data_IF_111157989542
#
_entry.id   IF_111157989542
#
_cell.length_a   1.000
_cell.length_b   1.000
_cell.length_c   1.000
_cell.angle_alpha   90.00
_cell.angle_beta   90.00
_cell.angle_gamma   90.00
#
_symmetry.space_group_name_H-M   'P 1'
#
loop_
_entity.id
_entity.type
_entity.pdbx_description
1 polymer ?
#
# COMPACT_ATOMS: atom_id res chain seq x y z
N UNK A 1 35.51 -59.40 -50.83
CA UNK A 1 36.40 -58.13 -49.98
C UNK A 1 35.97 -58.48 -48.33
N UNK A 2 36.71 -58.96 -47.31
CA UNK A 2 35.71 -59.06 -46.29
C UNK A 2 36.65 -57.85 -45.42
N UNK A 3 35.62 -56.73 -44.79
CA UNK A 3 36.32 -55.61 -44.35
C UNK A 3 36.54 -56.63 -42.41
N UNK A 4 38.02 -56.07 -42.00
CA UNK A 4 37.76 -56.49 -40.92
C UNK A 4 37.13 -56.31 -39.52
N UNK A 5 36.66 -57.41 -38.54
CA UNK A 5 35.59 -57.54 -37.62
C UNK A 5 36.13 -55.60 -36.69
N UNK A 6 37.64 -55.84 -36.62
CA UNK A 6 38.18 -54.47 -35.82
C UNK A 6 37.70 -53.34 -36.70
N UNK A 7 37.92 -53.40 -37.55
CA UNK A 7 36.94 -51.76 -37.96
C UNK A 7 35.76 -51.31 -37.49
N UNK A 8 34.61 -52.27 -37.88
CA UNK A 8 33.78 -52.38 -37.89
C UNK A 8 33.40 -51.84 -35.93
N UNK A 9 33.88 -52.53 -34.88
CA UNK A 9 33.79 -52.70 -33.39
C UNK A 9 34.52 -50.93 -33.45
N UNK A 10 35.58 -50.22 -33.98
CA UNK A 10 36.16 -49.44 -33.85
C UNK A 10 35.30 -48.37 -34.34
N UNK A 11 34.82 -47.97 -35.40
CA UNK A 11 33.16 -47.72 -35.84
C UNK A 11 32.55 -47.27 -34.68
N UNK A 12 31.75 -48.28 -34.47
CA UNK A 12 30.94 -48.07 -33.62
C UNK A 12 30.90 -47.55 -32.34
N UNK A 13 31.99 -47.81 -31.63
CA UNK A 13 32.53 -46.87 -30.34
C UNK A 13 32.86 -45.49 -30.94
N UNK A 14 33.59 -44.90 -31.99
CA UNK A 14 33.33 -44.07 -32.46
C UNK A 14 32.25 -43.13 -32.43
N UNK A 15 31.49 -43.38 -32.70
CA UNK A 15 30.30 -43.41 -33.35
C UNK A 15 29.19 -42.54 -31.51
N UNK A 16 29.24 -43.89 -31.14
CA UNK A 16 28.90 -44.39 -29.35
C UNK A 16 29.61 -43.16 -28.38
N UNK A 17 30.65 -43.01 -28.95
CA UNK A 17 31.44 -41.73 -28.03
C UNK A 17 31.18 -40.40 -28.45
N UNK A 18 30.92 -39.82 -29.92
CA UNK A 18 30.11 -38.93 -30.29
C UNK A 18 28.97 -38.44 -30.11
N UNK A 19 27.75 -39.46 -29.94
CA UNK A 19 26.62 -39.50 -29.52
C UNK A 19 26.65 -39.49 -27.38
N UNK A 20 27.72 -39.75 -27.22
CA UNK A 20 27.46 -38.96 -25.15
C UNK A 20 27.98 -37.83 -25.31
N UNK A 21 29.04 -37.19 -26.26
CA UNK A 21 29.84 -35.77 -26.34
C UNK A 21 28.68 -34.64 -26.72
N UNK A 22 27.56 -35.16 -27.98
CA UNK A 22 26.83 -34.44 -28.22
C UNK A 22 25.84 -33.94 -26.89
N UNK A 23 25.34 -35.20 -26.70
CA UNK A 23 24.43 -35.07 -25.47
C UNK A 23 24.77 -34.41 -24.56
N UNK A 24 26.31 -34.88 -23.87
CA UNK A 24 27.00 -33.89 -22.47
C UNK A 24 26.78 -32.26 -23.24
N UNK A 25 26.84 -32.01 -24.30
CA UNK A 25 27.18 -30.57 -25.03
C UNK A 25 25.32 -29.91 -24.89
N UNK A 26 24.62 -30.55 -25.07
CA UNK A 26 23.73 -30.19 -25.41
C UNK A 26 22.45 -30.12 -23.89
N UNK A 27 23.34 -30.86 -23.10
CA UNK A 27 23.02 -30.52 -21.00
C UNK A 27 23.62 -29.36 -20.67
N UNK A 28 24.97 -29.48 -21.18
CA UNK A 28 25.74 -27.89 -20.99
C UNK A 28 24.92 -26.76 -21.44
N UNK A 29 24.45 -26.37 -22.36
CA UNK A 29 23.27 -25.24 -23.40
C UNK A 29 22.31 -25.31 -22.43
N UNK A 30 21.80 -26.40 -22.05
CA UNK A 30 20.78 -26.34 -21.21
C UNK A 30 20.46 -25.32 -19.83
N UNK A 31 21.52 -25.67 -19.50
CA UNK A 31 22.26 -25.44 -17.68
C UNK A 31 22.17 -23.69 -17.70
N UNK A 32 22.32 -23.04 -18.93
CA UNK A 32 22.86 -21.42 -18.97
C UNK A 32 21.44 -20.65 -19.04
N UNK A 33 20.60 -20.88 -19.87
CA UNK A 33 18.73 -20.51 -19.75
C UNK A 33 18.53 -20.53 -18.32
N UNK A 34 19.08 -20.65 -17.22
CA UNK A 34 17.92 -20.73 -15.78
C UNK A 34 18.67 -18.82 -15.47
N UNK A 35 17.76 -18.05 -16.35
CA UNK A 35 17.96 -16.96 -15.53
C UNK A 35 17.25 -16.78 -14.07
N UNK A 36 18.47 -16.36 -13.29
CA UNK A 36 17.99 -16.06 -11.82
C UNK A 36 17.13 -15.26 -11.58
N UNK A 37 16.04 -15.26 -11.45
CA UNK A 37 14.84 -14.64 -11.21
C UNK A 37 15.40 -13.86 -9.97
N UNK A 38 15.35 -12.38 -10.50
CA UNK A 38 15.50 -10.81 -10.09
C UNK A 38 14.20 -10.62 -9.14
N UNK A 39 14.49 -10.00 -8.28
CA UNK A 39 13.59 -9.82 -7.22
C UNK A 39 13.83 -8.58 -6.29
N UNK A 40 13.44 -7.67 -5.95
CA UNK A 40 13.81 -6.70 -5.08
C UNK A 40 13.28 -6.02 -3.91
N UNK A 41 13.46 -5.28 -3.02
CA UNK A 41 12.81 -4.96 -1.87
C UNK A 41 12.29 -3.25 -1.83
N UNK A 42 11.23 -2.49 -1.37
CA UNK A 42 11.22 -1.26 -1.58
C UNK A 42 10.69 -1.21 0.66
N UNK A 43 10.44 -0.27 1.47
CA UNK A 43 10.31 -0.08 2.21
C UNK A 43 9.43 1.63 1.78
N UNK A 44 8.63 1.47 1.70
CA UNK A 44 7.29 1.92 1.02
C UNK A 44 7.15 3.28 2.41
N UNK A 45 7.57 3.00 3.90
CA UNK A 45 6.96 3.71 4.69
C UNK A 45 7.96 4.65 4.50
N UNK A 46 9.74 4.61 4.36
CA UNK A 46 10.09 5.25 3.98
C UNK A 46 10.39 5.91 2.99
N UNK A 47 9.82 5.29 1.75
CA UNK A 47 9.39 6.37 0.83
C UNK A 47 9.09 7.56 0.98
N UNK A 48 7.62 7.15 1.04
CA UNK A 48 6.58 7.86 1.81
C UNK A 48 7.04 8.77 2.60
N UNK A 49 7.51 8.60 3.63
CA UNK A 49 8.31 10.24 4.59
C UNK A 49 9.18 10.94 3.85
N UNK A 50 9.28 10.54 2.49
CA UNK A 50 10.22 11.11 2.17
C UNK A 50 10.26 12.25 1.13
N UNK A 51 8.37 11.91 0.49
CA UNK A 51 8.06 12.56 -0.57
C UNK A 51 7.45 13.82 -0.11
N UNK A 52 7.33 14.91 -0.39
CA UNK A 52 6.80 15.90 0.39
C UNK A 52 5.08 16.50 0.12
N UNK A 53 4.94 15.92 -0.97
CA UNK A 53 3.49 15.55 -1.29
C UNK A 53 3.01 14.72 0.07
N UNK A 54 3.12 13.80 0.48
CA UNK A 54 2.91 13.14 1.25
C UNK A 54 2.91 13.65 2.55
N UNK A 55 4.10 14.62 2.77
CA UNK A 55 3.57 15.89 4.04
C UNK A 55 2.72 16.56 3.90
N UNK A 56 2.41 17.23 2.99
CA UNK A 56 1.53 18.10 2.65
C UNK A 56 0.13 17.51 2.81
N UNK A 57 -0.06 16.51 2.09
CA UNK A 57 -1.39 15.64 2.34
C UNK A 57 -1.37 15.40 3.22
N UNK A 58 -0.79 14.43 4.44
CA UNK A 58 -1.18 14.27 6.03
C UNK A 58 -1.46 15.94 6.71
N UNK A 59 -0.90 17.09 6.55
CA UNK A 59 -1.07 18.36 6.67
C UNK A 59 -2.61 18.88 6.38
N UNK A 60 -2.98 18.99 5.26
CA UNK A 60 -4.58 19.05 4.56
C UNK A 60 -5.29 18.11 5.49
N UNK A 61 -5.45 16.86 5.21
CA UNK A 61 -5.70 15.58 6.47
C UNK A 61 -6.25 16.42 7.60
N UNK A 62 -4.86 16.59 8.37
CA UNK A 62 -5.07 17.57 9.91
C UNK A 62 -5.87 18.28 9.54
N UNK A 63 -5.72 19.35 8.89
CA UNK A 63 -6.37 20.63 9.15
C UNK A 63 -8.05 20.27 8.77
N UNK A 64 -8.37 19.33 7.98
CA UNK A 64 -9.80 19.31 7.62
C UNK A 64 -10.29 18.12 8.86
N UNK A 65 -9.72 17.14 9.31
CA UNK A 65 -10.30 16.78 10.75
C UNK A 65 -10.68 17.67 11.59
N UNK A 66 -9.61 18.30 11.84
CA UNK A 66 -9.74 19.34 13.06
C UNK A 66 -10.98 20.06 12.87
N UNK A 67 -11.06 20.60 11.96
CA UNK A 67 -12.20 21.27 11.42
C UNK A 67 -13.47 20.59 11.43
N UNK A 68 -13.94 19.65 10.94
CA UNK A 68 -14.77 18.85 10.98
C UNK A 68 -15.18 18.46 12.58
N UNK A 69 -14.01 18.03 13.08
CA UNK A 69 -14.15 17.75 14.99
C UNK A 69 -14.86 19.05 15.58
N UNK A 70 -14.44 20.14 14.85
CA UNK A 70 -15.10 21.19 15.65
C UNK A 70 -16.61 21.74 15.57
N UNK A 71 -16.55 21.09 14.07
CA UNK A 71 -18.30 21.58 13.89
C UNK A 71 -19.12 20.25 14.18
N UNK A 72 -18.54 19.15 14.46
CA UNK A 72 -19.33 18.00 15.83
C UNK A 72 -19.51 18.42 16.95
N UNK A 73 -18.32 18.86 17.64
CA UNK A 73 -18.20 19.80 19.21
C UNK A 73 -19.33 20.41 19.32
N UNK A 74 -19.28 21.69 18.31
CA UNK A 74 -20.11 22.73 18.44
C UNK A 74 -21.95 22.64 18.68
N UNK A 75 -21.84 21.18 17.82
CA UNK A 75 -23.54 21.34 18.01
C UNK A 75 -23.61 20.06 19.15
N UNK A 76 -22.47 19.25 19.85
CA UNK A 76 -22.38 18.39 21.14
C UNK A 76 -22.37 19.58 22.43
N UNK A 77 -21.90 20.92 22.32
CA UNK A 77 -21.79 21.77 23.04
C UNK A 77 -23.09 22.46 23.26
N UNK A 78 -24.04 22.63 22.14
CA UNK A 78 -25.42 23.29 22.21
C UNK A 78 -26.30 22.16 22.58
N UNK A 79 -26.53 20.89 22.46
CA UNK A 79 -26.72 20.09 23.21
C UNK A 79 -26.74 19.58 24.49
N UNK A 80 -25.40 19.66 25.22
CA UNK A 80 -24.91 20.12 26.48
C UNK A 80 -26.11 21.73 27.24
N UNK A 81 -25.91 22.34 26.54
CA UNK A 81 -26.35 24.06 27.01
C UNK A 81 -27.83 23.41 27.15
N UNK A 82 -28.52 22.65 26.05
CA UNK A 82 -29.81 22.61 26.19
C UNK A 82 -30.73 21.54 27.05
N UNK A 83 -29.35 20.52 27.53
CA UNK A 83 -29.58 20.04 28.81
C UNK A 83 -29.41 20.56 29.90
N UNK A 84 -28.98 21.44 30.18
CA UNK A 84 -28.12 22.12 31.54
C UNK A 84 -29.84 22.92 31.81
N UNK A 85 -30.16 23.47 30.59
CA UNK A 85 -31.40 24.71 30.45
C UNK A 85 -32.39 24.16 30.83
N UNK A 86 -32.70 22.91 30.16
CA UNK A 86 -34.16 22.18 30.65
C UNK A 86 -33.77 21.25 32.23
N UNK A 87 -33.02 20.85 32.62
CA UNK A 87 -32.77 20.32 33.81
C UNK A 87 -33.16 21.81 35.10
N UNK A 88 -32.53 22.54 34.70
CA UNK A 88 -33.29 23.97 35.66
C UNK A 88 -34.70 24.13 35.54
N UNK A 89 -35.02 24.35 34.93
CA UNK A 89 -36.43 24.52 33.94
C UNK A 89 -37.90 23.99 34.19
N UNK A 90 -37.53 22.05 34.20
CA UNK A 90 -38.27 21.18 34.41
C UNK A 90 -39.51 21.14 35.30
N UNK A 91 -39.06 21.73 36.60
CA UNK A 91 -40.11 21.82 37.41
C UNK A 91 -41.51 23.17 37.04
N UNK A 92 -40.94 23.69 35.83
CA UNK A 92 -42.12 24.85 35.92
C UNK A 92 -42.35 24.64 34.42
N UNK A 93 -42.12 23.34 33.72
CA UNK A 93 -42.89 23.69 32.42
C UNK A 93 -44.10 22.50 32.82
N UNK A 94 -44.67 22.66 31.76
CA UNK A 94 -46.27 21.97 31.75
C UNK A 94 -45.28 20.18 30.71
N UNK A 95 -46.58 19.16 30.55
CA UNK A 95 -45.63 18.19 30.03
C UNK A 95 -45.88 18.44 28.38
N UNK A 96 -46.54 18.94 28.25
CA UNK A 96 -46.09 19.13 26.11
C UNK A 96 -44.63 20.07 25.98
N UNK A 97 -44.49 20.63 27.52
CA UNK A 97 -43.38 21.72 27.16
C UNK A 97 -42.05 21.10 26.95
N UNK A 98 -42.13 19.53 28.48
CA UNK A 98 -41.27 18.88 28.78
C UNK A 98 -40.87 18.68 27.25
N UNK A 99 -42.13 17.23 26.50
CA UNK A 99 -41.75 16.43 25.85
C UNK A 99 -41.30 17.08 24.40
N UNK A 100 -41.78 18.40 23.90
CA UNK A 100 -41.23 19.85 23.29
C UNK A 100 -39.63 19.79 23.42
N UNK A 101 -39.33 19.84 24.83
CA UNK A 101 -37.68 19.93 24.74
C UNK A 101 -37.31 18.99 24.80
N UNK A 102 -37.27 17.92 25.34
CA UNK A 102 -36.73 16.29 25.28
C UNK A 102 -36.85 16.15 23.39
N UNK A 103 -37.75 16.20 23.04
CA UNK A 103 -37.86 15.98 21.20
C UNK A 103 -36.97 16.81 20.54
N UNK A 104 -36.48 17.72 20.90
CA UNK A 104 -35.53 19.17 20.28
C UNK A 104 -34.16 18.69 21.22
N UNK A 105 -34.48 18.22 22.09
CA UNK A 105 -32.85 17.20 22.58
C UNK A 105 -32.18 16.55 21.52
N UNK A 106 -33.11 15.17 21.65
CA UNK A 106 -32.79 14.11 20.81
C UNK A 106 -32.69 14.29 19.42
N UNK A 107 -33.59 15.52 18.55
CA UNK A 107 -33.25 15.70 17.46
C UNK A 107 -31.52 16.08 17.37
N UNK A 108 -31.39 17.37 17.82
CA UNK A 108 -29.94 17.54 18.08
C UNK A 108 -29.20 17.10 18.40
N UNK A 109 -28.85 15.77 19.62
CA UNK A 109 -28.18 14.33 19.78
C UNK A 109 -28.12 13.85 18.35
N UNK A 110 -29.18 13.34 17.97
CA UNK A 110 -29.33 12.51 16.17
C UNK A 110 -28.32 13.62 15.11
N UNK A 111 -28.66 14.73 15.12
CA UNK A 111 -27.77 15.69 14.20
C UNK A 111 -26.45 15.45 14.40
N UNK A 112 -25.58 15.95 15.54
CA UNK A 112 -24.37 15.02 16.00
C UNK A 112 -23.66 13.86 15.56
N UNK A 113 -24.81 13.15 15.90
CA UNK A 113 -24.49 11.65 15.53
C UNK A 113 -24.22 11.38 14.07
N UNK A 114 -24.84 12.16 13.39
CA UNK A 114 -25.09 12.02 11.99
C UNK A 114 -24.16 12.94 11.22
N UNK A 115 -23.53 13.35 11.82
CA UNK A 115 -22.41 14.58 11.22
C UNK A 115 -21.40 13.85 11.60
N UNK A 116 -20.88 13.30 12.72
CA UNK A 116 -19.83 12.72 13.23
C UNK A 116 -19.43 10.80 12.41
N UNK A 117 -20.90 10.71 12.08
CA UNK A 117 -20.95 9.09 11.12
C UNK A 117 -20.28 9.69 9.44
N UNK A 118 -21.35 10.87 9.05
CA UNK A 118 -20.76 10.99 8.00
C UNK A 118 -19.06 11.67 7.47
N UNK A 119 -18.48 12.51 8.71
CA UNK A 119 -17.11 12.91 8.83
C UNK A 119 -16.34 11.53 8.97
N UNK A 120 -16.44 10.87 9.81
CA UNK A 120 -15.58 9.91 10.29
C UNK A 120 -15.89 8.64 10.11
N UNK A 121 -16.69 8.19 9.69
CA UNK A 121 -17.17 6.54 9.93
C UNK A 121 -16.23 5.75 8.49
N UNK A 122 -16.29 4.50 8.48
CA UNK A 122 -14.65 4.21 7.50
C UNK A 122 -15.04 4.30 5.80
N UNK A 123 -16.54 4.76 5.56
CA UNK A 123 -16.53 5.45 4.22
C UNK A 123 -16.93 6.62 4.48
N UNK A 124 -16.88 7.50 5.20
CA UNK A 124 -16.94 8.82 5.84
C UNK A 124 -15.96 9.72 4.88
N UNK A 125 -16.45 11.28 4.66
CA UNK A 125 -15.56 12.27 4.14
C UNK A 125 -14.22 12.08 4.14
N UNK A 126 -13.82 11.71 5.44
CA UNK A 126 -12.12 12.00 5.59
C UNK A 126 -11.71 11.13 4.96
N UNK A 127 -12.16 9.94 4.89
CA UNK A 127 -11.60 8.87 4.38
C UNK A 127 -11.36 8.73 2.79
N UNK A 128 -12.76 8.86 2.05
CA UNK A 128 -12.44 9.61 0.84
C UNK A 128 -11.54 10.37 0.47
N UNK A 129 -11.57 11.67 1.34
CA UNK A 129 -10.59 12.81 1.47
C UNK A 129 -8.65 11.98 1.63
N UNK A 130 -8.61 11.34 2.29
CA UNK A 130 -7.31 10.77 2.24
C UNK A 130 -7.48 9.33 1.04
N UNK A 131 -7.96 9.13 0.50
CA UNK A 131 -8.20 8.46 -0.96
C UNK A 131 -7.69 9.30 -1.65
N UNK A 132 -8.62 10.24 -1.91
CA UNK A 132 -8.14 11.41 -2.89
C UNK A 132 -6.45 11.47 -3.07
N UNK A 133 -6.10 12.22 -1.71
CA UNK A 133 -4.67 12.66 -1.65
C UNK A 133 -3.69 11.54 -1.92
N UNK A 134 -3.93 10.49 -1.45
CA UNK A 134 -3.10 9.48 -1.10
C UNK A 134 -3.12 8.22 -2.79
N UNK A 135 -3.87 8.43 -3.06
CA UNK A 135 -3.94 7.63 -4.18
C UNK A 135 -2.82 8.32 -6.01
N UNK A 136 -2.54 9.46 -6.12
CA UNK A 136 -1.88 10.59 -7.04
C UNK A 136 -0.32 10.39 -6.58
N UNK A 137 -0.01 9.99 -5.27
CA UNK A 137 1.14 10.01 -4.50
C UNK A 137 1.71 8.62 -4.61
N UNK A 138 1.19 7.48 -4.68
CA UNK A 138 1.21 5.88 -4.63
C UNK A 138 1.50 5.93 -6.24
N UNK A 139 0.73 6.02 -6.59
CA UNK A 139 0.41 5.92 -8.36
C UNK A 139 2.02 6.10 -8.99
N UNK A 140 2.15 7.97 -8.09
CA UNK A 140 3.58 8.40 -9.19
C UNK A 140 4.62 6.86 -8.29
N UNK A 141 5.01 7.03 -7.27
CA UNK A 141 5.83 5.78 -6.64
C UNK A 141 5.84 4.44 -7.36
N UNK A 142 3.95 3.89 -7.46
CA UNK A 142 4.77 2.49 -8.31
C UNK A 142 4.89 2.71 -9.58
N UNK A 143 4.87 3.61 -10.14
CA UNK A 143 5.02 3.92 -11.88
C UNK A 143 6.74 3.96 -11.77
N UNK A 144 7.26 4.64 -10.77
CA UNK A 144 8.71 5.03 -10.41
C UNK A 144 9.69 3.81 -10.25
N UNK A 145 8.97 2.90 -9.42
CA UNK A 145 8.91 1.05 -9.14
C UNK A 145 9.07 0.33 -10.38
N UNK A 146 7.97 0.45 -11.18
CA UNK A 146 7.68 -0.17 -12.36
C UNK A 146 8.97 0.13 -13.44
N UNK A 147 9.02 1.03 -13.51
CA UNK A 147 10.32 1.78 -14.26
C UNK A 147 11.56 1.07 -13.90
N UNK A 148 12.05 1.18 -12.83
CA UNK A 148 13.22 0.51 -12.41
C UNK A 148 13.29 -1.15 -12.58
N UNK A 149 12.10 -1.60 -12.26
CA UNK A 149 12.11 -3.02 -12.51
C UNK A 149 12.33 -3.74 -13.87
N UNK A 150 11.28 -2.70 -14.82
CA UNK A 150 11.51 -2.87 -16.11
C UNK A 150 12.75 -3.16 -16.61
N UNK A 151 13.09 -1.82 -16.56
CA UNK A 151 14.93 -1.40 -17.11
C UNK A 151 15.79 -2.57 -16.14
N UNK A 152 15.76 -3.25 -14.87
CA UNK A 152 16.45 -3.94 -14.00
C UNK A 152 16.40 -5.59 -14.36
N UNK A 153 15.33 -5.45 -14.60
CA UNK A 153 14.62 -7.00 -15.22
C UNK A 153 13.96 -7.32 -14.12
N UNK A 154 13.74 -6.95 -12.92
CA UNK A 154 13.46 -7.49 -11.62
C UNK A 154 11.57 -8.01 -11.66
N UNK A 155 11.49 -9.58 -11.38
CA UNK A 155 10.26 -9.82 -12.02
C UNK A 155 9.05 -10.04 -10.93
N UNK A 156 9.63 -9.36 -9.74
CA UNK A 156 8.93 -9.05 -8.36
C UNK A 156 9.82 -8.24 -7.37
N UNK A 157 9.12 -6.60 -6.62
CA UNK A 157 8.86 -6.05 -5.55
C UNK A 157 8.44 -6.41 -4.88
N UNK A 158 9.03 -6.27 -3.56
CA UNK A 158 7.83 -6.54 -2.38
C UNK A 158 8.32 -5.03 -1.24
N UNK A 159 7.51 -5.02 -1.10
CA UNK A 159 7.55 -3.85 0.05
C UNK A 159 7.68 -4.76 1.84
N UNK A 160 8.53 -4.30 1.81
CA UNK A 160 9.52 -4.93 3.64
C UNK A 160 8.35 -3.99 4.44
N UNK A 161 8.19 -2.99 4.13
CA UNK A 161 7.65 -2.26 5.53
C UNK A 161 6.32 -3.42 6.03
N UNK A 162 5.24 -3.73 5.11
CA UNK A 162 4.15 -4.08 5.02
C UNK A 162 4.03 -5.62 5.38
N UNK A 163 5.46 -6.33 4.88
CA UNK A 163 5.64 -7.83 4.67
C UNK A 163 6.55 -8.13 6.32
N UNK A 164 5.65 -8.92 7.28
CA UNK A 164 5.48 -9.17 8.70
C UNK A 164 6.92 -10.62 8.28
N UNK A 165 6.89 -11.12 7.19
CA UNK A 165 7.08 -12.50 7.21
C UNK A 165 8.96 -12.13 6.37
N UNK A 166 9.36 -11.24 6.60
CA UNK A 166 11.13 -10.81 5.80
C UNK A 166 11.28 -10.82 7.30
N UNK A 167 12.45 -11.70 7.73
CA UNK A 167 13.08 -11.71 8.76
C UNK A 167 14.62 -10.37 8.71
N UNK A 168 14.79 -11.54 7.47
CA UNK A 168 16.65 -10.30 6.65
C UNK A 168 16.49 -10.36 5.18
N UNK A 169 16.56 -9.07 4.99
CA UNK A 169 17.15 -8.50 3.61
C UNK A 169 18.38 -8.29 3.26
N UNK A 170 19.18 -8.79 2.73
CA UNK A 170 20.26 -7.94 2.31
C UNK A 170 20.19 -6.50 1.85
N UNK A 171 20.86 -5.68 1.99
CA UNK A 171 20.75 -3.83 1.51
C UNK A 171 20.92 -3.76 -0.30
N UNK A 172 21.31 -4.68 -0.81
CA UNK A 172 21.87 -4.52 -2.10
C UNK A 172 20.83 -5.05 -2.82
N UNK A 173 19.54 -5.61 -2.41
CA UNK A 173 18.41 -5.47 -2.90
C UNK A 173 17.32 -4.46 -2.83
N UNK A 174 17.54 -3.39 -1.28
CA UNK A 174 17.25 -2.60 -1.61
C UNK A 174 17.14 -1.55 -2.63
N UNK A 175 15.59 -1.57 -3.21
CA UNK A 175 15.87 -0.16 -4.01
C UNK A 175 15.20 1.05 -3.91
N UNK A 176 14.51 1.46 -2.40
CA UNK A 176 14.34 2.93 -1.87
C UNK A 176 14.77 3.55 -2.19
N UNK A 177 15.77 3.95 -2.03
CA UNK A 177 16.69 5.25 -2.62
C UNK A 177 16.80 5.25 -4.17
N UNK A 178 16.75 4.94 -4.60
CA UNK A 178 16.80 4.93 -6.39
C UNK A 178 15.12 4.69 -6.74
N UNK A 179 14.18 4.34 -6.26
CA UNK A 179 12.77 4.95 -6.51
C UNK A 179 12.74 6.47 -6.28
N UNK A 180 13.32 7.06 -5.07
CA UNK A 180 13.34 8.56 -4.03
C UNK A 180 14.19 9.41 -5.55
N UNK A 181 15.35 8.88 -6.07
CA UNK A 181 16.03 9.62 -7.07
C UNK A 181 15.28 9.18 -8.60
N UNK A 182 14.57 8.47 -8.84
CA UNK A 182 13.37 8.54 -9.83
C UNK A 182 12.48 9.52 -10.37
N UNK A 183 12.08 9.57 -8.79
CA UNK A 183 11.02 10.59 -8.23
C UNK A 183 11.42 12.07 -8.61
N UNK A 184 13.01 12.40 -7.90
CA UNK A 184 13.44 13.73 -8.38
C UNK A 184 13.61 13.84 -6.79
N UNK A 185 13.75 13.17 -5.70
CA UNK A 185 14.11 13.48 -4.31
C UNK A 185 15.36 12.69 -4.36
N UNK A 186 16.63 13.42 -4.60
CA UNK A 186 17.91 13.01 -3.59
C UNK A 186 18.14 13.66 -2.72
N UNK A 187 19.37 13.12 -1.62
CA UNK A 187 19.68 12.97 -0.86
C UNK A 187 20.69 13.45 -0.42
#
# INVERSE_FOLDING_TARGET
MKWHPLFIVHYKLKIQTMKKLIILTMCILTCTAVSAQKFALVDMEYILKNVPAYERANEQLNQISKKWEAEVEAIVQEVEAMYKKYQSEVVFLSDAQKQKAEEAIMAREKAASELRKKYFSSEGELYKKRQSLMAPIQDEIYNAIKDIADQKGYQLVHDRASAGSIIYASPKIDISDEVLQRLGYSY
#
